data_IF_837881958389
#
_entry.id   IF_837881958389
#
_cell.length_a   1.000
_cell.length_b   1.000
_cell.length_c   1.000
_cell.angle_alpha   90.00
_cell.angle_beta   90.00
_cell.angle_gamma   90.00
#
_symmetry.space_group_name_H-M   'P 1'
#
loop_
_entity.id
_entity.type
_entity.pdbx_description
1 polymer ?
#
# COMPACT_ATOMS: atom_id res chain seq x y z
N UNK A 1 -28.70 -7.40 3.22
CA UNK A 1 -28.07 -8.42 4.49
C UNK A 1 -27.97 -7.03 5.49
N UNK A 2 -28.02 -7.20 6.56
CA UNK A 2 -27.03 -6.34 7.62
C UNK A 2 -26.00 -5.96 7.39
N UNK A 3 -25.29 -5.38 7.94
CA UNK A 3 -23.90 -5.34 7.46
C UNK A 3 -23.33 -5.92 9.28
N UNK A 4 -22.28 -6.48 8.76
CA UNK A 4 -21.12 -7.68 9.39
C UNK A 4 -20.40 -6.75 10.41
N UNK A 5 -19.75 -6.13 9.99
CA UNK A 5 -18.46 -5.22 10.23
C UNK A 5 -18.83 -3.63 10.58
N UNK A 6 -18.45 -3.21 11.34
CA UNK A 6 -18.51 -1.51 11.53
C UNK A 6 -17.87 -0.96 9.82
N UNK A 7 -18.12 0.13 9.59
CA UNK A 7 -17.30 1.05 8.18
C UNK A 7 -16.01 0.57 8.63
N UNK A 8 -16.00 1.64 9.97
CA UNK A 8 -14.45 2.20 9.92
C UNK A 8 -13.64 0.90 9.68
N UNK A 9 -13.94 -0.26 10.07
CA UNK A 9 -13.24 -1.89 9.62
C UNK A 9 -12.99 -2.02 8.38
N UNK A 10 -13.46 -1.40 7.37
CA UNK A 10 -13.28 -1.58 6.23
C UNK A 10 -12.18 -1.21 5.51
N UNK A 11 -11.03 -1.57 4.82
CA UNK A 11 -10.26 -0.82 3.70
C UNK A 11 -10.67 -1.61 2.14
N UNK A 12 -10.96 -0.70 1.00
CA UNK A 12 -11.46 -0.64 0.01
C UNK A 12 -9.80 -0.27 -0.89
N UNK A 13 -9.24 -1.65 -1.40
CA UNK A 13 -7.86 -0.89 -1.68
C UNK A 13 -8.09 -1.46 -3.38
N UNK A 14 -6.85 -1.00 -4.01
CA UNK A 14 -6.45 -1.29 -5.40
C UNK A 14 -4.73 -1.44 -5.00
N UNK A 15 -4.30 -2.56 -6.18
CA UNK A 15 -3.05 -2.95 -6.14
C UNK A 15 -2.93 -2.15 -7.41
N UNK A 16 -1.85 -1.25 -7.54
CA UNK A 16 -1.32 -0.53 -9.31
C UNK A 16 -0.01 -0.46 -8.68
N UNK A 17 0.59 -0.32 -10.24
CA UNK A 17 1.68 -0.83 -10.73
C UNK A 17 1.88 -0.47 -12.29
N UNK A 18 3.23 -0.53 -12.71
CA UNK A 18 3.60 -1.31 -13.97
C UNK A 18 3.61 -2.37 -14.04
N UNK A 19 3.73 -2.53 -15.38
CA UNK A 19 4.08 -4.47 -15.78
C UNK A 19 5.06 -5.11 -14.81
N UNK A 20 5.04 -6.36 -14.63
CA UNK A 20 6.17 -6.79 -13.81
C UNK A 20 6.55 -6.72 -12.67
N UNK A 21 6.12 -4.84 -12.08
CA UNK A 21 6.63 -4.58 -10.65
C UNK A 21 6.40 -5.86 -9.25
N UNK A 22 5.84 -6.67 -9.96
CA UNK A 22 5.17 -7.62 -8.88
C UNK A 22 3.35 -7.24 -8.07
N UNK A 23 3.03 -7.07 -8.88
CA UNK A 23 1.31 -6.38 -8.16
C UNK A 23 0.51 -8.24 -7.80
N UNK A 24 0.07 -8.70 -8.78
CA UNK A 24 -0.18 -10.36 -8.33
C UNK A 24 0.45 -10.54 -7.52
N UNK A 25 1.72 -11.04 -7.23
CA UNK A 25 2.52 -11.54 -6.92
C UNK A 25 2.20 -11.33 -5.01
N UNK A 26 2.12 -9.50 -4.79
CA UNK A 26 1.86 -9.19 -4.07
C UNK A 26 0.57 -9.52 -3.48
N UNK A 27 -0.27 -9.57 -4.28
CA UNK A 27 -1.93 -10.35 -4.11
C UNK A 27 -1.65 -11.22 -3.52
N UNK A 28 -1.41 -12.16 -3.98
CA UNK A 28 -1.22 -13.80 -3.61
C UNK A 28 -1.13 -13.84 -1.97
N UNK A 29 0.81 -13.32 -2.40
CA UNK A 29 1.28 -12.99 -0.53
C UNK A 29 -0.05 -12.86 0.26
N UNK A 30 -0.50 -11.42 0.08
CA UNK A 30 -1.94 -10.92 0.96
C UNK A 30 -2.66 -11.72 1.17
N UNK A 31 -3.14 -12.59 0.23
CA UNK A 31 -4.24 -13.43 0.26
C UNK A 31 -3.89 -14.81 1.53
N UNK A 32 -2.48 -15.55 1.31
CA UNK A 32 -1.67 -16.39 1.59
C UNK A 32 -2.15 -15.79 3.23
N UNK A 33 -1.28 -14.74 3.58
CA UNK A 33 -1.07 -14.41 4.76
C UNK A 33 -2.23 -13.84 5.76
N UNK A 34 -3.72 -13.38 4.91
CA UNK A 34 -4.68 -13.88 5.36
C UNK A 34 -5.10 -14.83 5.81
N UNK A 35 -4.64 -16.01 5.62
CA UNK A 35 -5.63 -17.24 5.30
C UNK A 35 -6.95 -17.41 4.37
N UNK A 36 -6.84 -16.52 3.14
CA UNK A 36 -7.82 -17.03 1.99
C UNK A 36 -7.46 -17.46 1.50
N UNK A 37 -5.93 -17.72 1.48
CA UNK A 37 -5.41 -18.77 0.59
C UNK A 37 -4.22 -19.63 0.82
N UNK A 38 -4.48 -20.94 0.95
CA UNK A 38 -4.20 -21.79 1.68
C UNK A 38 -2.76 -22.47 0.98
N UNK A 39 -2.50 -22.10 -0.17
CA UNK A 39 -1.46 -22.47 -1.14
C UNK A 39 -0.75 -20.05 -1.89
N UNK A 40 0.79 -20.54 -1.61
CA UNK A 40 1.29 -19.92 -2.33
C UNK A 40 0.98 -20.06 -3.84
N UNK A 41 0.41 -19.14 -4.58
CA UNK A 41 0.02 -18.89 -5.99
C UNK A 41 1.24 -18.43 -6.89
N UNK A 42 1.77 -19.01 -7.43
CA UNK A 42 2.97 -18.25 -8.57
C UNK A 42 2.26 -18.15 -9.99
N UNK A 43 2.26 -16.93 -10.52
CA UNK A 43 2.25 -15.83 -11.39
C UNK A 43 2.65 -17.07 -12.82
N UNK A 44 3.79 -17.14 -13.08
CA UNK A 44 4.74 -18.03 -13.97
C UNK A 44 4.70 -19.26 -13.62
N UNK A 45 3.76 -19.82 -12.61
CA UNK A 45 3.33 -21.47 -13.07
C UNK A 45 1.70 -21.31 -13.31
N UNK A 46 1.16 -20.52 -13.73
CA UNK A 46 -0.71 -20.42 -14.08
C UNK A 46 -1.05 -20.66 -12.82
N UNK A 47 -0.46 -20.63 -11.37
CA UNK A 47 -1.57 -20.65 -10.10
C UNK A 47 -1.83 -19.49 -9.47
N UNK A 48 -1.87 -18.10 -10.39
CA UNK A 48 -2.44 -17.21 -9.53
C UNK A 48 -4.03 -17.24 -9.47
N UNK A 49 -4.31 -17.15 -8.71
CA UNK A 49 -5.87 -16.88 -8.10
C UNK A 49 -6.55 -16.09 -8.74
N UNK A 50 -5.96 -14.93 -9.17
CA UNK A 50 -6.58 -13.60 -9.33
C UNK A 50 -6.75 -13.62 -10.99
N UNK A 51 -5.31 -14.03 -11.42
CA UNK A 51 -5.24 -14.21 -12.90
C UNK A 51 -5.89 -15.47 -13.51
N UNK A 52 -7.16 -15.74 -13.33
CA UNK A 52 -8.35 -16.86 -14.08
C UNK A 52 -8.35 -16.84 -15.56
N UNK A 53 -8.06 -16.07 -16.32
CA UNK A 53 -8.83 -16.41 -18.35
C UNK A 53 -6.97 -17.40 -17.84
N UNK A 54 -7.16 -18.03 -19.42
CA UNK A 54 -6.11 -18.87 -19.73
C UNK A 54 -5.18 -17.89 -20.46
N UNK A 55 -5.72 -17.04 -21.14
CA UNK A 55 -4.91 -15.67 -21.49
C UNK A 55 -3.84 -14.82 -20.76
N UNK A 56 -4.73 -14.77 -19.71
CA UNK A 56 -3.46 -14.47 -18.21
C UNK A 56 -2.56 -15.71 -18.01
N UNK A 57 -2.67 -16.17 -17.92
CA UNK A 57 -1.93 -17.23 -17.39
C UNK A 57 -0.79 -17.58 -18.39
N UNK A 58 -1.16 -17.63 -19.55
CA UNK A 58 -0.17 -18.31 -20.94
C UNK A 58 0.86 -16.93 -20.72
N UNK A 59 -0.03 -15.67 -20.50
CA UNK A 59 0.95 -14.52 -20.92
C UNK A 59 1.39 -13.98 -19.88
N UNK A 60 1.16 -14.39 -18.56
CA UNK A 60 1.63 -13.94 -17.42
C UNK A 60 1.51 -12.73 -17.21
N UNK A 61 0.40 -12.09 -17.83
CA UNK A 61 -0.23 -10.70 -17.63
C UNK A 61 -1.74 -10.62 -16.76
N UNK A 62 -1.90 -9.70 -15.70
CA UNK A 62 -3.17 -9.31 -15.13
C UNK A 62 -3.86 -8.46 -16.56
N UNK A 63 -4.99 -8.80 -17.05
CA UNK A 63 -5.87 -8.31 -18.75
C UNK A 63 -7.42 -7.82 -17.46
N UNK A 64 -7.99 -8.30 -16.65
CA UNK A 64 -9.09 -8.09 -15.87
C UNK A 64 -8.86 -7.86 -14.37
N UNK A 65 -9.60 -6.83 -13.73
CA UNK A 65 -9.61 -6.62 -12.56
C UNK A 65 -10.22 -7.94 -11.83
N UNK A 66 -9.86 -8.24 -10.89
CA UNK A 66 -10.09 -9.32 -10.06
C UNK A 66 -10.35 -8.63 -8.49
N UNK A 67 -11.54 -8.93 -7.81
CA UNK A 67 -11.96 -8.34 -6.62
C UNK A 67 -12.27 -9.54 -5.42
N UNK A 68 -11.46 -9.51 -4.63
CA UNK A 68 -11.29 -10.33 -3.20
C UNK A 68 -11.73 -10.02 -2.08
N UNK A 69 -12.07 -10.87 -1.28
CA UNK A 69 -12.10 -10.17 0.56
C UNK A 69 -11.64 -11.02 1.16
N UNK A 70 -10.21 -10.44 1.90
CA UNK A 70 -9.74 -11.46 2.97
C UNK A 70 -10.06 -10.43 4.39
N UNK A 71 -9.30 -10.91 5.41
CA UNK A 71 -9.34 -10.21 6.74
C UNK A 71 -8.00 -10.10 7.46
N UNK A 72 -7.51 -9.23 8.32
CA UNK A 72 -6.69 -8.77 8.63
C UNK A 72 -6.50 -7.83 9.96
N UNK A 73 -5.98 -8.00 11.05
CA UNK A 73 -6.37 -7.33 12.52
C UNK A 73 -8.16 -6.73 12.48
N UNK A 74 -8.76 -8.01 12.37
CA UNK A 74 -9.98 -7.94 12.22
C UNK A 74 -10.82 -6.45 11.59
N UNK A 75 -9.90 -6.01 10.43
CA UNK A 75 -10.73 -5.61 9.28
C UNK A 75 -10.94 -5.84 8.21
N UNK A 76 -11.83 -6.13 7.62
CA UNK A 76 -12.13 -6.35 5.89
C UNK A 76 -11.69 -5.99 5.42
N UNK A 77 -10.77 -6.27 4.08
CA UNK A 77 -9.53 -5.51 3.22
C UNK A 77 -10.74 -6.40 1.75
N UNK A 78 -11.05 -5.74 1.34
CA UNK A 78 -11.59 -5.66 -0.20
C UNK A 78 -10.63 -4.88 -1.12
N UNK A 79 -10.11 -5.84 -1.66
CA UNK A 79 -8.42 -5.88 -2.69
C UNK A 79 -9.57 -5.93 -4.50
N UNK A 80 -9.15 -4.85 -5.20
CA UNK A 80 -8.92 -4.93 -6.64
C UNK A 80 -7.74 -5.36 -7.11
N UNK A 81 -7.18 -6.27 -7.67
CA UNK A 81 -5.95 -6.19 -8.71
C UNK A 81 -5.97 -5.86 -9.74
N UNK A 82 -5.20 -4.14 -9.87
CA UNK A 82 -5.37 -3.57 -11.35
C UNK A 82 -4.46 -4.23 -12.42
N UNK A 83 -5.21 -3.86 -13.76
CA UNK A 83 -3.91 -4.04 -14.57
C UNK A 83 -2.99 -3.40 -14.67
N UNK A 84 -1.72 -3.81 -14.96
CA UNK A 84 -0.68 -2.79 -15.40
C UNK A 84 -0.13 -2.16 -16.44
N UNK A 85 -0.74 -2.70 -17.59
CA UNK A 85 -0.36 -2.36 -18.98
C UNK A 85 -1.21 -1.46 -18.89
N UNK A 86 -0.22 -0.67 -20.38
CA UNK A 86 -1.35 0.78 -20.89
C UNK A 86 -2.62 -0.09 -21.39
N UNK A 87 -2.63 -0.63 -22.20
CA UNK A 87 -3.43 -1.28 -23.06
C UNK A 87 -5.08 -0.99 -22.30
N UNK A 88 -4.75 -1.45 -20.84
CA UNK A 88 -6.03 -1.47 -19.95
C UNK A 88 -6.08 -0.13 -19.06
N UNK A 89 -6.03 0.75 -19.40
CA UNK A 89 -6.39 2.00 -18.67
C UNK A 89 -7.21 2.25 -18.55
N UNK A 90 -8.51 1.90 -19.72
CA UNK A 90 -9.81 2.18 -18.94
C UNK A 90 -10.15 1.31 -17.32
N UNK A 91 -10.01 0.22 -17.39
CA UNK A 91 -9.95 -0.62 -16.25
C UNK A 91 -9.79 -0.11 -14.89
N UNK A 92 -8.48 0.38 -14.94
CA UNK A 92 -7.59 0.77 -14.08
C UNK A 92 -8.67 2.20 -13.66
N UNK A 93 -8.64 3.19 -14.52
CA UNK A 93 -9.91 4.21 -14.30
C UNK A 93 -10.76 3.80 -13.78
N UNK A 94 -11.69 2.76 -13.96
CA UNK A 94 -12.70 2.06 -13.77
C UNK A 94 -12.61 2.15 -12.51
N UNK A 95 -11.59 0.98 -11.56
CA UNK A 95 -11.42 0.48 -10.52
C UNK A 95 -11.09 1.81 -9.48
N UNK A 96 -10.14 2.65 -10.41
CA UNK A 96 -9.22 3.94 -9.30
C UNK A 96 -11.37 4.78 -8.46
N UNK A 97 -11.68 4.93 -9.41
CA UNK A 97 -13.08 5.04 -9.05
C UNK A 97 -13.82 4.62 -7.81
N UNK A 98 -13.82 3.07 -7.84
CA UNK A 98 -14.64 3.00 -6.55
C UNK A 98 -13.66 2.15 -5.34
N UNK A 99 -12.17 2.74 -5.37
CA UNK A 99 -11.24 2.18 -4.10
C UNK A 99 -11.54 3.23 -3.50
N UNK A 100 -11.14 3.75 -1.79
CA UNK A 100 -11.02 4.30 -1.01
C UNK A 100 -9.55 4.70 -1.09
N UNK A 101 -8.85 3.53 -0.95
CA UNK A 101 -7.43 4.02 -1.52
C UNK A 101 -6.62 2.93 -2.04
N UNK A 102 -5.42 2.96 -2.00
CA UNK A 102 -4.00 1.94 -2.73
C UNK A 102 -3.08 1.75 -2.27
N UNK A 103 -2.53 0.75 -3.14
CA UNK A 103 -0.65 0.69 -2.60
C UNK A 103 -0.31 0.81 -4.12
N UNK A 104 0.65 1.79 -4.08
CA UNK A 104 1.52 1.65 -5.58
C UNK A 104 2.76 1.17 -5.06
N UNK A 105 2.53 -0.28 -6.32
CA UNK A 105 4.12 -0.96 -6.22
C UNK A 105 4.94 -0.47 -7.28
N UNK A 106 6.07 -0.68 -7.15
CA UNK A 106 7.13 -0.19 -7.83
C UNK A 106 8.33 -1.16 -7.67
N UNK A 107 9.10 -1.46 -8.85
CA UNK A 107 10.06 -2.52 -9.12
C UNK A 107 11.73 -1.57 -7.99
N UNK A 108 12.03 -2.33 -7.33
CA UNK A 108 13.44 -1.76 -6.62
C UNK A 108 14.39 -1.81 -7.44
N UNK A 109 14.15 -2.33 -8.76
CA UNK A 109 15.59 -2.09 -9.67
C UNK A 109 15.27 -1.28 -10.83
N UNK A 110 14.34 -0.80 -11.46
CA UNK A 110 13.68 0.13 -11.98
C UNK A 110 13.16 1.58 -11.61
N UNK A 111 12.40 1.22 -10.60
CA UNK A 111 11.64 2.74 -9.70
C UNK A 111 10.68 2.87 -10.34
N UNK A 112 10.62 4.08 -10.79
CA UNK A 112 9.47 5.01 -11.05
C UNK A 112 9.33 4.73 -12.77
N UNK A 113 8.72 4.28 -13.40
CA UNK A 113 8.41 3.70 -14.92
C UNK A 113 7.17 4.59 -15.64
N UNK A 114 7.13 5.01 -16.99
CA UNK A 114 6.47 5.90 -17.44
C UNK A 114 5.13 5.39 -17.01
N UNK A 115 4.54 4.05 -16.72
CA UNK A 115 3.53 3.59 -16.36
C UNK A 115 2.63 4.12 -15.06
N UNK A 116 3.80 3.91 -14.19
CA UNK A 116 3.83 4.47 -12.93
C UNK A 116 3.30 5.91 -12.49
N UNK A 117 3.93 6.40 -13.96
CA UNK A 117 3.78 7.98 -13.53
C UNK A 117 1.79 8.31 -13.99
N UNK A 118 1.77 7.04 -15.18
CA UNK A 118 0.44 7.26 -15.45
C UNK A 118 -0.80 7.33 -14.58
N UNK A 119 -0.26 5.62 -13.64
CA UNK A 119 -1.40 5.11 -13.29
C UNK A 119 -1.52 5.98 -11.76
N UNK A 120 -0.46 6.59 -11.58
CA UNK A 120 -0.24 7.78 -10.27
C UNK A 120 -0.83 9.12 -10.87
N UNK A 121 -1.09 9.36 -12.02
CA UNK A 121 -1.64 10.45 -11.89
C UNK A 121 -3.31 10.33 -12.61
N UNK A 122 -3.96 9.18 -12.59
CA UNK A 122 -4.97 8.82 -12.89
C UNK A 122 -5.59 8.19 -10.94
N UNK A 123 -4.67 7.89 -10.16
CA UNK A 123 -4.73 8.37 -8.77
C UNK A 123 -5.12 9.59 -8.02
N UNK A 124 -4.26 10.55 -8.65
CA UNK A 124 -4.40 11.65 -8.10
C UNK A 124 -5.51 12.48 -8.34
N UNK A 125 -6.13 12.04 -9.95
CA UNK A 125 -7.58 12.77 -10.65
C UNK A 125 -8.58 12.59 -9.83
N UNK A 126 -8.59 11.06 -9.17
CA UNK A 126 -9.60 10.73 -8.51
C UNK A 126 -9.38 10.65 -6.96
N UNK A 127 -8.11 11.62 -6.48
CA UNK A 127 -7.88 11.73 -5.20
C UNK A 127 -8.28 9.85 -4.52
N UNK A 128 -7.59 9.32 -4.67
CA UNK A 128 -7.47 8.11 -4.19
C UNK A 128 -5.89 8.06 -3.47
N UNK A 129 -5.79 8.35 -1.77
CA UNK A 129 -4.52 8.29 -1.19
C UNK A 129 -4.14 6.85 -1.02
N UNK A 130 -2.41 6.72 -0.87
CA UNK A 130 -2.09 5.84 -1.42
C UNK A 130 -0.66 5.52 -0.86
N UNK A 131 -0.70 4.07 -0.29
CA UNK A 131 0.88 3.62 0.05
C UNK A 131 1.84 3.33 -0.51
N UNK A 132 2.92 3.32 -0.57
CA UNK A 132 4.15 3.01 -1.89
C UNK A 132 4.76 1.66 -1.09
N UNK A 133 4.70 0.72 -1.98
CA UNK A 133 5.45 -0.41 -1.79
C UNK A 133 6.90 -0.70 -2.64
N UNK A 134 8.33 -0.33 -2.52
CA UNK A 134 9.19 -0.64 -3.47
C UNK A 134 9.30 -2.45 -2.53
N UNK A 135 9.03 -2.95 -4.01
CA UNK A 135 8.75 -4.61 -4.07
C UNK A 135 10.45 -5.01 -5.08
N UNK A 136 10.80 -6.55 -5.42
CA UNK A 136 11.22 -7.02 -5.28
C UNK A 136 13.12 -6.56 -5.07
N UNK A 137 13.10 -6.15 -3.81
CA UNK A 137 14.45 -5.99 -3.50
C UNK A 137 15.41 -7.32 -3.15
N UNK A 138 14.88 -8.42 -3.63
CA UNK A 138 16.13 -9.29 -3.53
C UNK A 138 16.38 -9.35 -5.04
N UNK A 139 16.37 -8.64 -6.02
CA UNK A 139 16.97 -8.79 -7.69
C UNK A 139 18.08 -7.88 -7.67
N UNK A 140 19.28 -8.16 -8.35
CA UNK A 140 20.16 -7.83 -8.93
C UNK A 140 20.00 -6.14 -8.96
N UNK A 141 20.80 -5.00 -8.57
CA UNK A 141 20.53 -3.62 -8.80
C UNK A 141 19.70 -3.14 -7.99
N UNK A 142 18.85 -3.68 -6.97
CA UNK A 142 17.68 -3.27 -6.69
C UNK A 142 18.21 -2.22 -5.51
N UNK A 143 17.97 -0.91 -5.71
CA UNK A 143 18.17 -0.03 -4.83
C UNK A 143 16.94 0.98 -4.31
N UNK A 144 16.82 0.51 -3.02
CA UNK A 144 15.54 1.16 -2.16
C UNK A 144 15.84 2.96 -2.67
N UNK A 145 16.78 3.30 -2.15
CA UNK A 145 16.91 4.73 -1.79
C UNK A 145 16.82 5.78 -3.51
N UNK A 146 17.06 5.06 -4.88
CA UNK A 146 17.11 5.10 -5.53
C UNK A 146 15.52 5.51 -5.97
N UNK A 147 14.55 4.70 -5.64
CA UNK A 147 13.36 4.30 -5.76
C UNK A 147 12.80 5.60 -5.48
N UNK A 148 12.66 5.79 -3.63
CA UNK A 148 12.48 6.76 -2.71
C UNK A 148 12.19 8.26 -3.75
N UNK A 149 13.64 8.12 -4.21
CA UNK A 149 14.60 9.78 -5.18
C UNK A 149 13.11 9.86 -6.20
N UNK A 150 13.59 9.07 -7.22
CA UNK A 150 12.27 9.12 -8.04
C UNK A 150 10.98 8.98 -7.67
N UNK A 151 10.53 8.45 -6.74
CA UNK A 151 8.77 9.00 -6.69
C UNK A 151 9.09 10.35 -5.85
N UNK A 152 9.98 10.90 -5.63
CA UNK A 152 10.26 12.59 -5.36
C UNK A 152 10.18 13.18 -6.78
N UNK A 153 11.04 12.70 -7.54
CA UNK A 153 11.79 13.57 -8.77
C UNK A 153 10.69 13.35 -9.95
N UNK A 154 9.92 12.98 -10.11
CA UNK A 154 9.28 11.96 -11.42
C UNK A 154 7.64 12.00 -10.86
N UNK A 155 7.07 11.90 -9.71
CA UNK A 155 5.97 11.58 -9.38
C UNK A 155 4.99 13.29 -8.65
N UNK A 156 6.48 14.13 -8.67
CA UNK A 156 6.29 15.00 -7.91
C UNK A 156 5.67 15.21 -6.33
N UNK A 157 5.85 13.99 -5.61
CA UNK A 157 5.17 13.66 -4.19
C UNK A 157 6.74 13.81 -3.31
N UNK A 158 6.08 13.84 -1.60
CA UNK A 158 6.76 13.87 -0.83
C UNK A 158 6.62 12.31 -0.55
N UNK A 159 8.13 11.79 -0.44
CA UNK A 159 7.73 9.95 -0.01
C UNK A 159 8.40 10.48 1.54
N UNK A 160 7.59 9.65 2.47
CA UNK A 160 8.20 9.17 3.87
C UNK A 160 8.25 8.00 3.95
N UNK A 161 9.51 7.73 3.96
CA UNK A 161 10.56 6.33 4.47
C UNK A 161 9.67 6.02 5.67
N UNK A 162 8.97 5.17 5.56
CA UNK A 162 8.39 3.89 6.75
C UNK A 162 9.20 3.33 7.36
N UNK A 163 10.48 2.55 6.45
CA UNK A 163 11.19 1.44 6.36
C UNK A 163 12.22 1.29 5.78
N UNK A 164 13.12 0.61 6.32
CA UNK A 164 15.03 0.71 5.05
C UNK A 164 14.97 -1.13 5.67
N UNK A 165 15.59 -1.49 4.15
CA UNK A 165 15.38 -2.53 4.06
C UNK A 165 16.86 -3.23 4.69
N UNK A 166 16.83 -4.27 5.14
CA UNK A 166 18.21 -5.25 5.92
C UNK A 166 19.02 -5.81 4.72
N UNK A 167 19.95 -5.59 4.66
CA UNK A 167 20.27 -6.38 3.21
C UNK A 167 19.33 -6.30 1.87
N UNK A 168 20.27 -6.24 0.93
CA UNK A 168 19.77 -5.88 -0.72
C UNK A 168 20.45 -7.37 -1.51
N UNK A 169 19.12 -7.59 -2.72
CA UNK A 169 19.56 -8.73 -3.45
C UNK A 169 19.44 -9.68 -2.86
N UNK A 170 20.57 -10.68 -3.07
CA UNK A 170 20.60 -12.21 -2.23
C UNK A 170 20.79 -12.02 -0.72
N UNK A 171 21.24 -10.95 -0.92
CA UNK A 171 21.20 -10.73 1.46
C UNK A 171 20.29 -10.10 1.94
N UNK A 172 19.22 -9.77 1.37
CA UNK A 172 17.89 -9.42 2.11
C UNK A 172 17.37 -10.12 2.74
N UNK A 173 17.66 -9.80 4.21
CA UNK A 173 17.10 -10.75 5.08
C UNK A 173 15.80 -9.83 5.95
N UNK A 174 15.15 -8.61 5.78
CA UNK A 174 14.49 -7.90 6.14
C UNK A 174 14.05 -6.26 5.95
N UNK A 175 13.56 -5.53 7.21
CA UNK A 175 13.19 -4.31 7.13
C UNK A 175 13.64 -3.92 8.31
N UNK A 176 13.84 -2.52 8.57
CA UNK A 176 13.46 -1.77 9.79
C UNK A 176 12.26 -1.29 9.84
N UNK A 177 11.73 -1.21 10.94
CA UNK A 177 10.91 -0.75 11.21
C UNK A 177 10.99 0.75 12.12
N UNK A 178 10.86 1.96 11.41
CA UNK A 178 11.18 2.97 11.30
C UNK A 178 9.73 3.67 12.86
N UNK A 179 8.95 3.06 12.76
CA UNK A 179 7.87 3.78 13.79
C UNK A 179 8.45 2.94 15.05
N UNK A 180 8.50 2.21 15.28
CA UNK A 180 8.98 0.60 16.07
C UNK A 180 10.84 0.52 16.81
N UNK A 181 11.41 1.31 15.84
CA UNK A 181 12.81 1.24 15.88
C UNK A 181 13.34 0.04 16.04
N UNK A 182 12.72 -0.76 15.40
CA UNK A 182 13.31 -2.38 15.47
C UNK A 182 13.65 -2.81 13.77
N UNK A 183 14.56 -3.44 13.83
CA UNK A 183 14.44 -4.59 12.64
C UNK A 183 13.65 -5.96 12.80
N UNK A 184 12.64 -5.92 11.55
CA UNK A 184 12.08 -7.49 11.53
C UNK A 184 12.56 -8.54 10.80
N UNK A 185 13.48 -8.99 11.09
CA UNK A 185 13.98 -10.59 9.82
C UNK A 185 13.03 -11.77 9.81
N UNK A 186 13.16 -11.88 8.75
CA UNK A 186 12.27 -13.12 8.32
C UNK A 186 13.32 -14.32 8.31
N UNK A 187 12.89 -15.33 8.75
CA UNK A 187 13.39 -16.47 8.82
C UNK A 187 13.06 -17.57 7.53
N UNK A 188 13.84 -17.65 6.52
CA UNK A 188 13.99 -18.33 5.04
C UNK A 188 13.21 -19.47 5.29
N UNK A 189 13.16 -20.66 6.10
CA UNK A 189 12.68 -21.91 6.24
C UNK A 189 11.14 -21.71 5.67
N UNK A 190 9.83 -21.16 6.33
CA UNK A 190 8.89 -20.85 6.43
C UNK A 190 8.01 -20.22 5.79
N UNK A 191 8.45 -19.88 4.56
CA UNK A 191 7.87 -18.93 3.51
C UNK A 191 7.33 -17.59 4.26
N UNK A 192 8.21 -17.04 4.95
CA UNK A 192 7.79 -15.85 5.45
C UNK A 192 6.93 -15.80 6.91
N UNK A 193 6.42 -16.73 7.17
CA UNK A 193 5.07 -16.82 8.49
C UNK A 193 5.81 -16.73 9.97
N UNK A 194 7.00 -16.86 9.49
CA UNK A 194 8.10 -16.48 10.75
C UNK A 194 9.09 -15.04 10.93
N UNK A 195 8.77 -14.30 11.39
CA UNK A 195 10.11 -13.00 11.87
C UNK A 195 9.69 -12.93 13.12
N UNK A 196 10.99 -12.06 13.49
CA UNK A 196 11.37 -11.44 14.51
C UNK A 196 11.91 -10.17 14.65
N UNK A 197 11.54 -9.51 15.92
CA UNK A 197 11.64 -8.32 16.10
C UNK A 197 13.21 -8.46 16.67
N UNK A 198 13.77 -7.52 16.24
CA UNK A 198 15.38 -7.85 16.89
C UNK A 198 16.39 -5.97 16.76
N UNK A 199 17.25 -5.98 17.59
CA UNK A 199 17.81 -4.77 17.69
C UNK A 199 18.44 -4.65 16.19
N UNK A 200 18.04 -2.71 15.88
CA UNK A 200 18.96 -2.68 14.28
C UNK A 200 20.48 -2.65 14.69
N UNK A 201 21.20 -3.17 12.98
CA UNK A 201 22.29 -4.04 12.81
C UNK A 201 22.79 -2.19 13.09
N UNK A 202 24.08 -2.52 13.52
CA UNK A 202 25.00 -1.07 13.61
C UNK A 202 25.06 -0.83 12.39
N UNK A 203 25.47 -0.74 11.18
CA UNK A 203 25.60 -0.36 10.02
C UNK A 203 24.50 0.25 9.16
N UNK A 204 22.95 -0.13 10.24
CA UNK A 204 22.14 0.61 9.75
C UNK A 204 21.51 1.79 10.61
N UNK A 205 22.02 1.65 12.11
CA UNK A 205 21.71 2.60 13.24
C UNK A 205 21.90 4.11 12.33
N UNK A 206 23.21 4.74 12.07
CA UNK A 206 22.90 6.27 11.69
C UNK A 206 21.81 6.27 11.00
N UNK A 207 21.28 5.80 9.48
CA UNK A 207 20.36 5.81 8.57
C UNK A 207 19.17 5.84 9.25
N UNK A 208 18.77 4.64 9.89
CA UNK A 208 17.67 4.59 10.54
C UNK A 208 17.81 5.57 11.93
N UNK A 209 18.02 6.38 12.36
CA UNK A 209 18.14 7.88 13.23
C UNK A 209 17.67 8.83 12.18
N UNK A 210 18.90 8.99 11.05
CA UNK A 210 18.37 10.11 10.21
C UNK A 210 17.36 9.88 9.33
N UNK A 211 16.43 8.74 9.00
CA UNK A 211 14.69 8.54 8.63
C UNK A 211 14.05 8.79 9.51
N UNK A 212 14.21 8.59 10.81
CA UNK A 212 13.38 8.61 11.65
C UNK A 212 12.99 9.80 12.18
N UNK A 213 14.23 10.72 12.13
CA UNK A 213 14.06 12.29 12.70
C UNK A 213 13.36 12.57 11.51
N UNK A 214 13.33 12.46 9.82
CA UNK A 214 12.65 13.20 8.80
C UNK A 214 11.00 12.55 8.76
N UNK A 215 11.34 11.50 9.45
CA UNK A 215 9.93 10.99 9.64
C UNK A 215 8.84 11.55 10.68
N UNK A 216 9.40 11.86 11.51
CA UNK A 216 8.78 12.51 12.87
C UNK A 216 8.71 14.07 12.55
N UNK A 217 9.94 14.58 12.14
CA UNK A 217 9.05 15.58 11.67
C UNK A 217 8.59 16.08 10.46
N UNK A 218 8.54 15.19 9.66
CA UNK A 218 7.35 15.30 8.74
C UNK A 218 5.58 15.09 9.17
N UNK A 219 5.72 14.26 10.00
CA UNK A 219 4.53 13.42 10.31
C UNK A 219 3.92 14.38 11.59
N UNK A 220 4.53 14.99 12.34
CA UNK A 220 3.92 15.90 13.80
C UNK A 220 3.72 17.11 13.29
N UNK A 221 3.97 17.57 12.07
CA UNK A 221 3.29 18.76 10.83
C UNK A 221 1.82 18.35 10.84
N UNK A 222 1.49 17.22 11.02
CA UNK A 222 -0.04 17.03 10.95
C UNK A 222 -1.20 17.61 12.03
N UNK A 223 -0.45 17.77 12.91
CA UNK A 223 -1.11 18.02 14.82
C UNK A 223 0.08 18.98 15.40
N UNK A 224 -0.51 20.27 15.59
CA UNK A 224 -0.07 21.50 16.24
C UNK A 224 -0.12 21.08 17.55
N UNK A 225 -0.46 20.33 18.17
CA UNK A 225 -0.39 19.98 19.51
C UNK A 225 1.00 18.95 19.70
N UNK A 226 0.91 18.00 18.42
CA UNK A 226 1.94 16.96 18.89
C UNK A 226 3.18 17.90 17.96
N UNK A 227 3.26 18.60 17.13
CA UNK A 227 4.43 19.66 16.97
C UNK A 227 5.17 20.44 17.96
N UNK A 228 4.08 21.25 18.98
CA UNK A 228 4.69 21.64 20.02
C UNK A 228 5.45 20.63 20.54
N UNK A 229 4.82 19.81 20.96
CA UNK A 229 5.17 18.37 21.99
C UNK A 229 6.72 18.28 21.65
N UNK A 230 6.76 17.85 20.36
CA UNK A 230 7.96 17.96 19.55
C UNK A 230 9.21 18.50 19.93
N UNK A 231 8.68 19.89 19.33
CA UNK A 231 9.68 21.02 19.72
C UNK A 231 10.02 20.87 21.24
N UNK A 232 9.49 20.57 22.08
CA UNK A 232 9.69 21.01 23.10
C UNK A 232 10.37 20.13 23.93
N UNK A 233 11.00 18.71 23.07
CA UNK A 233 11.27 17.63 23.52
C UNK A 233 11.00 16.48 24.20
N UNK A 234 9.57 16.35 24.11
CA UNK A 234 8.70 15.56 24.19
C UNK A 234 8.71 14.50 23.71
N UNK A 235 9.22 13.20 23.67
CA UNK A 235 8.91 11.84 23.06
C UNK A 235 7.30 11.62 22.01
N UNK A 236 7.47 11.33 21.21
CA UNK A 236 5.94 11.12 20.62
C UNK A 236 5.85 9.70 20.41
N UNK A 237 4.36 8.94 21.19
CA UNK A 237 4.02 7.83 21.35
C UNK A 237 4.37 7.19 19.47
N UNK A 238 3.96 5.66 20.23
CA UNK A 238 3.87 5.09 18.53
C UNK A 238 2.23 5.54 17.68
N UNK A 239 1.67 5.22 18.74
CA UNK A 239 0.35 5.48 18.42
C UNK A 239 -0.39 6.57 17.73
N UNK A 240 0.65 7.85 18.49
CA UNK A 240 0.12 9.24 18.19
C UNK A 240 0.79 9.40 16.55
N UNK A 241 2.50 8.75 16.72
CA UNK A 241 3.05 8.63 15.16
C UNK A 241 2.14 8.75 14.36
N UNK A 242 1.73 7.23 14.22
CA UNK A 242 0.61 6.57 13.43
C UNK A 242 -0.38 7.36 12.96
N UNK A 243 -1.21 8.42 13.88
CA UNK A 243 -2.53 9.04 13.66
C UNK A 243 -1.95 10.11 12.94
N UNK A 244 -0.88 10.81 13.18
CA UNK A 244 -0.23 11.73 12.44
C UNK A 244 0.30 11.26 10.98
N UNK A 245 0.68 10.37 10.64
CA UNK A 245 1.03 9.71 9.05
C UNK A 245 -0.14 9.12 8.59
N UNK A 246 -1.18 8.58 9.44
CA UNK A 246 -2.61 8.86 8.82
C UNK A 246 -3.32 9.43 8.21
N UNK A 247 -3.53 10.70 9.14
CA UNK A 247 -3.80 12.40 8.65
C UNK A 247 -3.13 12.98 7.75
N UNK A 248 -1.57 12.77 7.23
CA UNK A 248 -1.05 13.00 6.25
C UNK A 248 -1.38 12.31 5.04
N UNK A 249 -1.37 11.16 5.42
CA UNK A 249 -1.38 10.22 4.02
C UNK A 249 -2.99 10.60 3.26
N UNK A 250 -4.00 10.95 4.18
CA UNK A 250 -5.29 11.22 3.69
C UNK A 250 -5.31 12.22 3.24
N UNK A 251 -4.96 13.35 3.43
CA UNK A 251 -4.56 14.54 2.97
C UNK A 251 -3.96 14.60 1.63
N UNK A 252 -2.93 13.89 1.40
CA UNK A 252 -1.96 14.35 0.58
C UNK A 252 -0.51 14.57 0.52
N UNK A 253 -0.23 15.38 2.01
CA UNK A 253 0.82 15.46 2.25
C UNK A 253 1.91 15.16 1.86
N UNK A 254 2.19 13.99 2.16
CA UNK A 254 2.83 12.50 1.69
C UNK A 254 2.71 11.20 1.35
N UNK A 255 3.79 10.80 1.07
CA UNK A 255 2.83 9.08 1.04
C UNK A 255 4.09 8.05 1.84
N UNK A 256 3.32 7.36 2.43
CA UNK A 256 4.23 6.31 3.19
C UNK A 256 5.19 5.32 2.37
N UNK A 257 6.38 5.30 2.02
CA UNK A 257 7.04 4.27 1.74
C UNK A 257 7.73 2.88 2.34
N UNK A 258 6.73 1.88 2.24
CA UNK A 258 7.33 1.03 2.62
C UNK A 258 7.92 -0.26 1.66
N UNK A 259 8.87 -1.27 2.31
CA UNK A 259 9.69 -2.08 1.29
C UNK A 259 9.53 -3.83 1.62
N UNK A 260 9.96 -4.16 0.46
CA UNK A 260 10.28 -5.97 0.77
C UNK A 260 10.65 -6.35 -1.13
N UNK A 261 10.14 -7.58 -0.33
CA UNK A 261 10.18 -8.83 -1.61
C UNK A 261 9.08 -9.63 -1.46
N UNK A 262 7.77 -9.31 -2.30
CA UNK A 262 6.70 -10.58 -2.27
C UNK A 262 7.33 -11.95 -2.68
N UNK A 263 7.85 -11.94 -4.01
CA UNK A 263 8.63 -12.87 -4.27
C UNK A 263 9.25 -14.11 -2.73
N UNK A 264 10.31 -13.02 -2.44
CA UNK A 264 10.50 -13.74 -1.35
C UNK A 264 10.17 -13.58 0.42
N UNK A 265 8.58 -13.55 0.38
CA UNK A 265 7.89 -13.72 1.38
C UNK A 265 8.38 -12.28 2.36
N UNK A 266 9.07 -11.41 2.26
CA UNK A 266 10.11 -10.29 3.04
C UNK A 266 8.98 -8.96 2.64
N UNK A 267 8.80 -8.73 4.23
CA UNK A 267 7.94 -6.94 3.72
C UNK A 267 5.79 -7.09 3.76
N UNK A 268 5.37 -8.30 3.31
CA UNK A 268 4.13 -8.36 3.11
C UNK A 268 2.96 -7.47 3.82
N UNK A 269 3.75 -8.63 5.42
CA UNK A 269 2.36 -8.46 6.54
C UNK A 269 2.64 -7.02 7.04
N UNK A 270 3.98 -6.33 7.49
CA UNK A 270 4.15 -4.90 7.53
C UNK A 270 3.12 -4.42 6.55
N UNK A 271 3.22 -4.65 5.44
CA UNK A 271 2.29 -3.89 3.92
C UNK A 271 0.92 -3.89 4.65
N UNK A 272 0.54 -4.86 5.15
CA UNK A 272 -0.92 -5.10 5.56
C UNK A 272 -1.18 -4.49 7.17
N UNK A 273 -0.25 -4.14 8.02
CA UNK A 273 -0.31 -3.46 8.57
C UNK A 273 -0.50 -2.15 8.12
N UNK A 274 -0.04 -1.60 7.12
CA UNK A 274 0.26 -0.16 6.90
C UNK A 274 -1.33 0.21 6.21
N UNK A 275 -1.92 -0.88 5.43
CA UNK A 275 -2.85 -0.86 4.81
C UNK A 275 -4.17 -0.69 6.06
N UNK A 276 -3.99 -1.28 7.22
CA UNK A 276 -4.62 -1.14 8.00
C UNK A 276 -5.04 0.58 8.53
N UNK A 277 -3.69 0.92 9.05
CA UNK A 277 -3.31 1.92 9.80
C UNK A 277 -3.41 3.05 9.26
N UNK A 278 -3.03 2.87 7.90
CA UNK A 278 -2.92 4.71 6.93
C UNK A 278 -3.94 4.92 5.66
N UNK A 279 -4.53 3.63 5.11
CA UNK A 279 -5.63 3.58 4.49
C UNK A 279 -6.81 3.90 4.69
N UNK A 280 -7.79 4.65 3.97
CA UNK A 280 -9.20 5.20 4.25
C UNK A 280 -10.02 4.42 4.39
N UNK A 281 -11.37 4.46 5.69
CA UNK A 281 -12.63 3.66 5.60
C UNK A 281 -13.40 4.66 4.77
N UNK A 282 -14.32 3.89 4.31
CA UNK A 282 -15.49 4.33 3.33
C UNK A 282 -15.83 5.76 4.10
N UNK A 283 -15.85 5.43 5.40
CA UNK A 283 -16.35 6.81 6.31
C UNK A 283 -15.20 7.98 6.33
N UNK A 284 -14.14 7.55 5.98
CA UNK A 284 -12.94 8.79 5.48
C UNK A 284 -13.07 9.33 4.25
N UNK A 285 -13.87 8.73 3.03
CA UNK A 285 -14.09 9.72 1.98
C UNK A 285 -15.85 10.47 2.31
N UNK A 286 -16.40 10.25 3.25
CA UNK A 286 -18.00 10.68 3.76
C UNK A 286 -18.69 10.31 2.81
N UNK A 287 -18.96 10.74 1.55
CA UNK A 287 -20.11 10.59 0.02
C UNK A 287 -19.73 10.41 -1.16
N UNK A 288 -20.43 9.64 -2.03
CA UNK A 288 -20.00 10.05 -3.44
C UNK A 288 -21.07 11.07 -3.88
N UNK A 289 -20.41 11.61 -5.40
CA UNK A 289 -21.61 12.56 -5.76
C UNK A 289 -21.69 12.27 -6.70
N UNK A 290 -22.88 12.51 -7.49
CA UNK A 290 -23.95 12.40 -8.52
C UNK A 290 -25.13 13.32 -8.88
N UNK A 291 -25.50 12.57 -10.21
CA UNK A 291 -26.24 13.91 -10.97
C UNK A 291 -27.85 13.36 -10.92
N UNK A 292 -28.84 14.34 -10.43
CA UNK A 292 -30.30 13.52 -10.26
C UNK A 292 -30.74 13.00 -12.11
N UNK A 293 -31.26 12.18 -12.00
CA UNK A 293 -31.63 11.44 -13.29
C UNK A 293 -32.66 13.09 -14.69
N UNK A 294 -32.09 13.43 -15.24
CA UNK A 294 -32.66 14.31 -16.13
C UNK A 294 -33.10 15.85 -15.54
N UNK A 295 -32.25 15.72 -14.51
CA UNK A 295 -31.82 17.10 -13.85
C UNK A 295 -29.66 17.61 -13.89
N UNK A 296 -29.58 18.73 -14.24
CA UNK A 296 -27.91 19.05 -13.53
C UNK A 296 -27.91 19.36 -11.87
N UNK A 297 -28.77 19.22 -11.08
CA UNK A 297 -28.69 18.97 -10.09
C UNK A 297 -27.47 18.10 -9.92
N UNK A 298 -26.65 18.25 -8.68
CA UNK A 298 -25.79 17.52 -7.80
C UNK A 298 -26.69 16.85 -6.90
N UNK A 299 -26.18 15.64 -6.05
CA UNK A 299 -26.95 15.15 -5.02
C UNK A 299 -25.43 14.21 -4.19
N UNK A 300 -25.46 13.99 -2.84
CA UNK A 300 -24.87 13.49 -2.48
C UNK A 300 -25.49 12.22 -1.92
N UNK A 301 -24.94 11.19 -2.04
CA UNK A 301 -24.96 9.84 -1.40
C UNK A 301 -23.77 9.59 -0.24
N UNK A 302 -24.26 9.17 0.70
CA UNK A 302 -23.50 8.62 2.09
C UNK A 302 -23.29 7.58 2.30
N UNK A 303 -22.50 7.33 3.22
CA UNK A 303 -22.30 5.79 3.17
C UNK A 303 -23.29 5.10 4.62
N UNK A 304 -24.46 5.12 4.33
CA UNK A 304 -25.09 5.04 5.46
C UNK A 304 -26.60 3.82 5.03
N UNK A 305 -26.45 3.00 5.76
CA UNK A 305 -27.71 1.70 5.42
C UNK A 305 -29.25 2.38 5.49
N UNK A 306 -29.22 3.44 6.20
CA UNK A 306 -30.74 4.52 6.38
C UNK A 306 -31.32 5.32 5.04
N UNK A 307 -30.05 5.58 3.89
CA UNK A 307 -30.33 5.81 2.80
C UNK A 307 -30.63 5.24 1.66
N UNK A 308 -31.27 5.71 0.84
CA UNK A 308 -31.84 5.28 -0.18
C UNK A 308 -30.67 4.33 -1.08
N UNK A 309 -31.34 3.22 -1.57
CA UNK A 309 -30.07 2.07 -1.99
C UNK A 309 -29.33 2.76 -3.46
N UNK A 310 -28.19 2.89 -3.63
CA UNK A 310 -27.32 2.72 -4.82
C UNK A 310 -25.98 2.51 -4.61
N UNK A 311 -25.69 1.94 -5.76
CA UNK A 311 -24.47 1.42 -6.54
C UNK A 311 -24.18 1.76 -8.04
N UNK A 312 -23.20 1.38 -8.14
CA UNK A 312 -22.85 1.48 -9.87
C UNK A 312 -21.68 0.15 -9.93
#
# INVERSE_FOLDING_TARGET
>A
MPRTHQLEKYRNIGIMAHIDAGKTTTTERILYYTGKSHKIGEVHDGAATMDWMEQEQERGITITSAATTCFWREHRINIIDTPGHVDFTIEVERSLKVLDGAVAVFDGVAGVEPQSETVWRQADKYKVPRVCFVNKLDRTGADFFMCVDMIKDRLGAKPLVMQIPVGTESSLKGVVDLIKMKAILWKEEKLGAEFEYVEIPNELQEKAKKYRKELLETAVEQDDKLMDDYLNGKEISETDLISCVRKGCLKFDFVPVLTGSAFKNKGVQPLLDAVVDFLPSPIDIGFIKGTKPNSKDEIERKFNDKEPFSAL
#
